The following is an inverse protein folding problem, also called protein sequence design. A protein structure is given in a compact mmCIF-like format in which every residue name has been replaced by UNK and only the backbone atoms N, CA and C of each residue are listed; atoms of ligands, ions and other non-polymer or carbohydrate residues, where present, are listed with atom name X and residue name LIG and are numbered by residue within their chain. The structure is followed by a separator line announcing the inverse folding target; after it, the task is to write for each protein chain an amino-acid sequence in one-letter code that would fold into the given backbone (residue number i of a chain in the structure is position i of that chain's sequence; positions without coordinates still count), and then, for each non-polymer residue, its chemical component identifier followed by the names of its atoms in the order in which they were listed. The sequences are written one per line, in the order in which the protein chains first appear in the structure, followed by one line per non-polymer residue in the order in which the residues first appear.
data_IF_935480432178
#
_entry.id   IF_935480432178
#
_cell.length_a   1.000
_cell.length_b   1.000
_cell.length_c   1.000
_cell.angle_alpha   90.00
_cell.angle_beta   90.00
_cell.angle_gamma   90.00
#
_symmetry.space_group_name_H-M   'P 1'
#
loop_
_entity.id
_entity.type
_entity.pdbx_description
1 polymer ?
#
# COMPACT_ATOMS: atom_id res chain seq x y z
N UNK A 1 -1.78 3.25 -3.90
CA UNK A 1 -2.10 2.24 -2.56
C UNK A 1 -0.76 1.80 -2.76
N UNK A 2 0.22 1.67 -1.14
CA UNK A 2 1.38 1.50 -1.18
C UNK A 2 2.23 0.11 -1.91
N UNK A 3 1.52 -0.94 -2.69
CA UNK A 3 2.05 -1.71 -3.78
C UNK A 3 2.16 -1.31 -4.88
N UNK A 4 1.58 -0.21 -5.25
CA UNK A 4 2.21 0.23 -6.81
C UNK A 4 3.79 1.06 -6.29
N UNK A 5 3.44 1.91 -5.08
CA UNK A 5 5.22 2.59 -4.55
C UNK A 5 6.52 1.43 -4.53
N UNK A 6 5.78 0.41 -3.93
CA UNK A 6 6.64 -0.73 -3.63
C UNK A 6 7.30 -1.57 -4.74
N UNK A 7 6.47 -1.60 -5.98
CA UNK A 7 6.55 -2.15 -7.57
C UNK A 7 6.27 -3.36 -6.96
N UNK A 8 4.83 -3.76 -6.47
CA UNK A 8 4.33 -4.97 -6.87
C UNK A 8 2.97 -4.75 -7.78
N UNK A 9 2.84 -6.33 -8.36
CA UNK A 9 1.70 -6.33 -9.01
C UNK A 9 0.66 -5.79 -8.47
N UNK A 10 -0.59 -5.22 -8.90
CA UNK A 10 -1.58 -4.34 -8.46
C UNK A 10 -3.27 -4.97 -8.89
N UNK A 11 -3.55 -4.88 -7.76
CA UNK A 11 -5.47 -5.84 -8.47
C UNK A 11 -6.39 -4.90 -7.93
N UNK A 12 -7.19 -5.02 -8.28
CA UNK A 12 -8.25 -3.94 -7.68
C UNK A 12 -8.34 -3.38 -6.24
N UNK A 13 -7.89 -3.81 -5.37
CA UNK A 13 -7.36 -3.48 -4.00
C UNK A 13 -7.01 -2.07 -4.44
N UNK A 14 -6.22 -1.57 -5.22
CA UNK A 14 -5.54 -0.25 -5.45
C UNK A 14 -7.02 0.73 -5.58
N UNK A 15 -8.23 0.86 -5.97
CA UNK A 15 -9.58 1.55 -5.71
C UNK A 15 -9.91 1.20 -4.96
N UNK A 16 -9.98 0.60 -4.00
CA UNK A 16 -10.80 0.22 -2.69
C UNK A 16 -9.54 1.04 -2.22
N UNK A 17 -8.39 1.11 -1.96
CA UNK A 17 -7.27 2.40 -1.17
C UNK A 17 -7.65 3.50 -1.85
N UNK A 18 -7.98 4.10 -2.62
CA UNK A 18 -8.27 5.15 -3.35
C UNK A 18 -9.81 6.01 -2.72
N UNK A 19 -10.42 4.99 -2.99
CA UNK A 19 -11.62 5.13 -2.66
C UNK A 19 -11.67 5.60 -0.66
N UNK A 20 -10.74 4.92 0.46
CA UNK A 20 -10.80 5.32 1.17
C UNK A 20 -9.55 6.93 0.92
N UNK A 21 -8.57 7.00 0.67
CA UNK A 21 -8.01 8.27 0.78
C UNK A 21 -9.22 9.32 0.46
N UNK A 22 -9.92 9.21 -0.47
CA UNK A 22 -11.29 10.10 -1.23
C UNK A 22 -12.33 10.06 0.30
N UNK A 23 -12.57 8.94 0.55
CA UNK A 23 -13.45 9.26 1.76
C UNK A 23 -12.70 10.04 2.99
N UNK A 24 -11.63 9.61 3.32
CA UNK A 24 -10.28 10.21 4.15
C UNK A 24 -10.35 11.77 4.40
N UNK A 25 -10.48 12.50 2.82
CA UNK A 25 -10.28 13.30 2.34
C UNK A 25 -11.38 13.84 2.34
N UNK A 26 -12.47 13.92 2.25
CA UNK A 26 -13.68 14.72 2.59
C UNK A 26 -14.29 14.57 4.18
N UNK A 27 -14.01 13.91 4.44
CA UNK A 27 -13.56 14.07 6.10
C UNK A 27 -13.09 15.06 6.45
N UNK A 28 -11.85 15.12 6.48
CA UNK A 28 -10.89 16.25 6.71
C UNK A 28 -10.61 17.35 6.15
N UNK A 29 -11.54 17.59 4.76
CA UNK A 29 -11.76 18.88 3.85
C UNK A 29 -10.01 19.25 3.00
N UNK A 30 -9.28 18.06 3.67
CA UNK A 30 -7.70 17.94 2.97
C UNK A 30 -7.10 16.46 2.79
N UNK A 31 -6.89 16.45 1.87
CA UNK A 31 -5.80 15.32 1.58
C UNK A 31 -4.67 14.67 2.59
N UNK A 32 -5.74 13.46 3.18
CA UNK A 32 -5.22 12.60 4.10
C UNK A 32 -3.29 12.28 3.59
N UNK A 33 -3.09 12.06 2.36
CA UNK A 33 -1.47 11.87 1.90
C UNK A 33 -1.51 12.73 0.64
N UNK A 34 -0.72 14.08 0.90
CA UNK A 34 -0.93 15.00 -0.07
C UNK A 34 1.25 14.83 -0.27
N UNK A 35 1.68 13.72 -0.77
CA UNK A 35 2.61 13.82 -1.54
C UNK A 35 3.01 14.07 -2.53
N UNK A 36 4.37 14.42 -3.15
CA UNK A 36 4.51 14.60 -4.20
C UNK A 36 5.58 13.46 -4.99
N UNK A 37 6.55 12.87 -4.24
CA UNK A 37 7.26 11.47 -4.40
C UNK A 37 6.28 10.71 -3.87
N UNK A 38 6.80 9.59 -4.38
CA UNK A 38 6.74 8.40 -3.90
C UNK A 38 6.92 7.99 -2.19
N UNK A 39 8.13 8.69 -1.87
CA UNK A 39 8.95 8.20 -0.41
C UNK A 39 8.00 9.13 0.18
N UNK A 40 7.90 10.63 0.31
CA UNK A 40 7.00 11.02 0.81
C UNK A 40 5.45 10.24 1.39
N UNK A 41 4.86 9.76 0.14
CA UNK A 41 3.78 9.12 0.19
C UNK A 41 3.92 8.27 1.43
N UNK A 42 4.66 7.53 1.19
CA UNK A 42 5.02 6.17 1.82
C UNK A 42 5.41 6.42 3.47
N UNK A 43 6.39 7.65 3.63
CA UNK A 43 6.33 8.07 4.83
C UNK A 43 5.35 8.64 5.20
N UNK A 44 4.35 9.27 4.81
CA UNK A 44 2.73 9.77 5.33
C UNK A 44 1.94 8.47 5.85
N UNK A 45 2.09 7.76 5.06
CA UNK A 45 1.48 6.62 5.41
C UNK A 45 1.64 5.65 6.57
N UNK A 46 3.26 5.41 6.66
CA UNK A 46 3.89 5.10 7.83
C UNK A 46 3.67 5.40 8.70
N UNK A 47 3.61 6.89 9.11
CA UNK A 47 3.36 7.81 10.30
C UNK A 47 1.84 7.94 10.72
N UNK A 48 0.77 7.44 10.04
CA UNK A 48 -0.55 7.40 10.14
C UNK A 48 -0.88 6.14 10.47
N UNK A 49 -0.39 4.96 9.46
CA UNK A 49 -0.75 3.55 9.51
C UNK A 49 0.43 2.62 10.17
N UNK A 50 1.61 2.66 10.78
CA UNK A 50 2.50 2.21 11.09
C UNK A 50 3.30 1.62 10.09
N UNK A 51 4.28 0.60 10.27
CA UNK A 51 5.48 -0.19 9.49
C UNK A 51 4.30 -1.10 8.83
N UNK A 52 4.88 -1.01 7.35
CA UNK A 52 3.89 -1.96 6.23
C UNK A 52 4.42 -3.52 6.64
N UNK A 53 3.68 -4.50 6.51
CA UNK A 53 4.12 -5.90 6.63
C UNK A 53 5.16 -6.12 5.83
N UNK A 54 5.98 -6.79 6.96
CA UNK A 54 7.62 -7.25 6.31
C UNK A 54 7.19 -8.47 4.76
N UNK A 55 6.80 -8.94 4.60
CA UNK A 55 6.27 -9.85 3.15
C UNK A 55 6.10 -8.86 2.25
N UNK A 56 5.37 -7.81 2.21
CA UNK A 56 5.03 -6.93 1.36
C UNK A 56 6.25 -5.86 1.35
N UNK A 57 7.36 -5.95 2.17
CA UNK A 57 8.47 -4.87 2.24
C UNK A 57 9.34 -6.03 1.41
N UNK A 58 9.46 -7.45 1.56
CA UNK A 58 10.65 -8.02 1.30
C UNK A 58 9.85 -8.47 -0.07
N UNK A 59 9.07 -8.76 -0.43
CA UNK A 59 9.08 -9.00 -2.26
C UNK A 59 8.77 -7.44 -2.90
N UNK A 60 8.78 -6.34 -2.66
CA UNK A 60 8.48 -5.23 -3.25
C UNK A 60 9.65 -4.91 -3.84
N UNK A 61 9.81 -4.82 -5.38
CA UNK A 61 10.88 -4.63 -6.09
C UNK A 61 11.75 -2.82 -6.02
N UNK A 62 10.74 -2.18 -5.28
CA UNK A 62 11.16 -0.89 -4.91
C UNK A 62 11.88 -0.36 -3.78
N UNK A 63 11.26 -1.59 -2.59
CA UNK A 63 12.07 -1.94 -1.14
C UNK A 63 13.22 -0.69 -1.02
N UNK A 64 14.18 -1.44 -1.58
CA UNK A 64 15.14 -0.72 -1.05
C UNK A 64 15.56 0.46 -1.12
N UNK A 65 14.85 1.17 -2.48
CA UNK A 65 14.60 2.89 -2.67
C UNK A 65 14.08 4.05 -1.39
N UNK A 66 13.70 2.96 -0.59
CA UNK A 66 12.83 3.73 0.48
C UNK A 66 13.18 3.26 2.08
N UNK A 67 13.58 1.93 2.24
CA UNK A 67 14.03 1.38 3.55
C UNK A 67 15.40 0.97 3.81
N UNK A 68 15.96 0.44 4.29
CA UNK A 68 16.85 0.02 4.38
C UNK A 68 16.80 -1.34 5.61
N UNK A 69 17.89 -2.40 5.74
CA UNK A 69 17.67 -3.11 6.43
C UNK A 69 18.14 -2.97 8.02
N UNK A 70 17.27 -3.16 8.85
CA UNK A 70 17.72 -2.81 10.29
C UNK A 70 17.83 -4.44 10.70
N UNK A 71 19.91 -4.89 11.06
CA UNK A 71 20.36 -5.52 10.86
C UNK A 71 20.17 -6.31 12.71
N UNK A 72 19.67 -5.09 13.58
CA UNK A 72 19.48 -5.33 15.16
C UNK A 72 18.53 -5.55 15.56
N UNK A 73 17.01 -5.12 14.77
CA UNK A 73 16.21 -5.63 15.13
C UNK A 73 15.37 -6.92 15.06
N UNK A 74 14.71 -7.52 15.84
CA UNK A 74 14.59 -9.38 16.18
C UNK A 74 12.80 -8.99 15.44
N UNK A 75 11.78 -7.84 15.40
CA UNK A 75 10.85 -8.07 15.16
C UNK A 75 10.46 -7.16 13.74
N UNK A 76 11.06 -6.70 12.94
CA UNK A 76 11.31 -5.81 11.95
C UNK A 76 12.41 -6.02 11.11
N UNK A 77 12.44 -6.35 9.60
CA UNK A 77 13.86 -6.27 9.23
C UNK A 77 13.89 -5.21 8.23
N UNK A 78 12.86 -4.10 8.08
CA UNK A 78 12.98 -2.89 7.31
C UNK A 78 12.47 -2.32 8.26
N UNK A 79 13.36 -1.12 7.60
CA UNK A 79 13.50 0.55 8.26
C UNK A 79 13.66 1.27 7.31
N UNK A 80 11.87 2.05 7.36
CA UNK A 80 11.82 3.46 6.49
C UNK A 80 13.36 4.04 6.94
N UNK A 81 13.98 4.87 5.72
CA UNK A 81 15.02 5.77 5.49
C UNK A 81 14.48 6.86 6.21
N UNK A 82 15.42 7.93 6.80
CA UNK A 82 14.78 9.48 7.47
C UNK A 82 15.25 10.30 6.28
N UNK A 83 14.38 11.18 6.21
CA UNK A 83 14.72 12.57 4.80
C UNK A 83 16.14 12.50 4.49
N UNK A 84 16.83 12.84 5.67
CA UNK A 84 18.07 13.05 5.37
C UNK A 84 19.05 12.08 4.83
N UNK A 85 18.46 10.64 5.48
CA UNK A 85 19.03 9.61 4.54
C UNK A 85 18.73 9.23 2.91
N UNK A 86 17.14 9.64 2.67
CA UNK A 86 17.37 9.64 1.54
C UNK A 86 17.91 10.80 0.40
N UNK A 87 17.83 11.86 1.04
CA UNK A 87 18.14 13.11 0.41
C UNK A 87 19.40 13.03 0.15
N UNK A 88 20.29 12.52 1.17
CA UNK A 88 21.37 12.38 0.73
C UNK A 88 22.54 10.91 0.23
N UNK A 89 21.28 9.87 -0.53
CA UNK A 89 21.35 8.78 -1.54
C UNK A 89 20.96 9.51 -2.88
N UNK A 90 20.05 10.02 -2.69
CA UNK A 90 19.14 10.33 -4.09
C UNK A 90 18.93 11.63 -4.80
N UNK A 91 19.42 12.89 -3.62
CA UNK A 91 20.03 13.80 -4.00
C UNK A 91 18.10 14.92 -3.75
N UNK A 92 17.10 14.26 -3.71
CA UNK A 92 15.60 14.50 -3.18
C UNK A 92 15.37 14.80 -2.11
N UNK A 93 15.20 16.32 -2.01
CA UNK A 93 14.45 17.06 -0.47
C UNK A 93 13.64 16.03 -0.37
N UNK A 94 12.56 15.60 0.58
CA UNK A 94 11.42 15.17 0.68
C UNK A 94 11.04 16.46 1.52
N UNK A 95 9.70 16.91 0.99
CA UNK A 95 9.12 18.12 1.49
C UNK A 95 7.75 17.41 2.72
N UNK A 96 6.99 18.55 3.54
CA UNK A 96 6.21 18.21 4.24
C UNK A 96 5.39 19.44 4.18
N UNK A 97 4.02 18.56 3.51
CA UNK A 97 2.98 18.89 2.62
C UNK A 97 1.78 18.90 3.62
N UNK A 98 1.66 18.00 4.55
CA UNK A 98 0.35 17.79 5.66
C UNK A 98 0.62 19.29 6.29
N UNK A 99 -1.68 18.90 6.03
CA UNK A 99 -2.25 19.98 6.81
C UNK A 99 -2.22 19.76 8.06
N UNK A 100 -2.87 18.50 8.08
CA UNK A 100 -2.67 17.17 9.34
C UNK A 100 -1.90 16.17 9.48
N UNK A 101 -1.27 16.11 10.48
CA UNK A 101 -0.23 15.02 11.01
C UNK A 101 -0.74 14.63 12.17
N UNK A 102 -1.00 12.88 11.32
CA UNK A 102 -1.62 12.03 12.16
C UNK A 102 -0.32 11.39 12.97
N UNK A 103 -0.16 10.42 14.15
CA UNK A 103 0.43 9.48 14.51
C UNK A 103 -0.38 8.13 13.98
N UNK A 104 -1.77 8.04 13.88
CA UNK A 104 -2.47 7.26 14.15
C UNK A 104 -3.99 7.36 13.56
N UNK A 105 -4.97 6.94 12.43
CA UNK A 105 -6.28 6.94 12.03
C UNK A 105 -6.88 7.48 13.30
N UNK A 106 -6.60 7.22 14.71
CA UNK A 106 -7.79 7.49 16.00
C UNK A 106 -7.94 9.32 15.98
N UNK A 107 -6.78 9.89 15.52
CA UNK A 107 -6.20 11.06 15.36
C UNK A 107 -7.31 12.15 14.76
N UNK A 108 -8.20 11.29 13.48
CA UNK A 108 -9.38 11.67 13.06
C UNK A 108 -10.71 12.19 13.80
N UNK A 109 -10.59 11.67 14.57
CA UNK A 109 -11.97 11.94 15.84
C UNK A 109 -11.80 13.07 16.24
N UNK A 110 -10.50 14.01 16.35
CA UNK A 110 -10.62 14.73 17.32
C UNK A 110 -10.57 16.29 16.36
N UNK A 111 -10.69 15.79 14.91
CA UNK A 111 -10.76 17.12 13.99
C UNK A 111 -11.79 17.89 13.75
N UNK A 112 -12.81 17.20 14.01
CA UNK A 112 -14.59 17.70 14.41
C UNK A 112 -14.83 18.57 15.26
N UNK A 113 -15.38 19.63 15.47
CA UNK A 113 -15.71 20.61 16.65
C UNK A 113 -17.08 20.36 16.67
N UNK A 114 -17.35 19.45 17.41
CA UNK A 114 -18.51 19.12 18.43
C UNK A 114 -19.46 20.07 18.81
N UNK A 115 -20.10 20.80 17.79
CA UNK A 115 -20.61 22.41 17.72
C UNK A 115 -22.37 22.10 18.52
N UNK A 116 -22.69 20.74 18.55
CA UNK A 116 -24.07 20.59 19.02
C UNK A 116 -24.56 21.05 20.30
N UNK A 117 -25.31 21.90 21.31
CA UNK A 117 -25.29 21.63 22.49
C UNK A 117 -26.04 20.91 23.57
N UNK A 118 -26.70 19.86 22.49
CA UNK A 118 -27.84 18.40 22.24
C UNK A 118 -26.50 17.35 22.99
N UNK A 119 -26.70 16.97 24.57
CA UNK A 119 -26.06 15.73 24.38
C UNK A 119 -25.88 14.26 23.99
N UNK A 120 -26.98 13.92 23.12
CA UNK A 120 -27.80 12.73 22.55
C UNK A 120 -26.85 12.58 21.09
N UNK A 121 -27.24 13.83 20.26
CA UNK A 121 -26.64 14.75 19.04
C UNK A 121 -25.13 14.17 19.20
N UNK A 122 -24.38 14.87 20.16
CA UNK A 122 -23.17 14.66 20.22
C UNK A 122 -22.54 13.00 20.16
N UNK A 123 -23.37 12.50 21.37
CA UNK A 123 -22.78 11.02 21.08
C UNK A 123 -23.17 10.30 20.46
N UNK A 124 -24.47 10.95 19.15
CA UNK A 124 -24.37 9.89 17.81
C UNK A 124 -23.86 10.51 17.01
N UNK A 125 -22.77 11.58 16.84
CA UNK A 125 -21.93 11.99 16.26
C UNK A 125 -20.67 11.32 16.30
N UNK A 126 -19.86 11.22 17.57
CA UNK A 126 -18.98 10.45 18.29
C UNK A 126 -18.83 9.17 17.48
N UNK A 127 -20.21 8.35 17.83
CA UNK A 127 -20.75 7.34 17.44
C UNK A 127 -20.49 6.72 15.64
N UNK A 128 -21.09 7.92 14.99
CA UNK A 128 -20.89 8.32 13.78
C UNK A 128 -19.31 8.46 13.15
N UNK A 129 -19.01 9.15 13.49
CA UNK A 129 -17.22 8.85 13.75
C UNK A 129 -16.49 8.20 13.86
N UNK A 130 -16.66 7.58 15.19
CA UNK A 130 -15.88 6.14 15.54
C UNK A 130 -15.84 4.84 14.03
N UNK A 131 -17.20 4.96 14.09
CA UNK A 131 -17.41 3.65 12.71
C UNK A 131 -16.91 4.40 11.62
N UNK A 132 -16.80 5.52 11.28
CA UNK A 132 -16.08 6.01 9.80
C UNK A 132 -14.94 5.39 9.71
N UNK A 133 -14.00 5.65 11.47
CA UNK A 133 -12.31 5.92 11.59
C UNK A 133 -12.04 3.91 11.26
N UNK A 134 -13.45 3.08 11.95
CA UNK A 134 -13.09 1.88 12.01
C UNK A 134 -13.24 1.51 10.43
N UNK A 135 -13.99 2.05 9.94
CA UNK A 135 -14.43 1.12 8.49
C UNK A 135 -12.99 2.06 7.56
N UNK A 136 -12.36 2.74 7.50
CA UNK A 136 -11.05 3.72 7.29
C UNK A 136 -9.95 2.46 7.53
N UNK A 137 -9.85 2.54 9.19
CA UNK A 137 -8.94 1.05 9.33
C UNK A 137 -8.85 -0.20 8.71
N UNK A 138 -10.53 -0.91 8.50
CA UNK A 138 -10.54 -2.10 7.90
C UNK A 138 -10.22 -2.25 6.52
N UNK A 139 -10.29 -1.15 5.52
CA UNK A 139 -10.51 -1.37 4.25
C UNK A 139 -8.45 -0.89 4.06
N UNK A 140 -8.00 0.44 4.48
CA UNK A 140 -6.32 0.79 4.59
C UNK A 140 -5.36 -0.55 4.40
N UNK A 141 -5.70 -1.33 5.81
CA UNK A 141 -4.57 -2.02 5.96
C UNK A 141 -4.63 -3.87 5.23
N UNK A 142 -5.37 -3.59 4.08
CA UNK A 142 -6.12 -5.25 3.49
C UNK A 142 -5.23 -4.99 2.14
N UNK A 143 -3.89 -4.79 1.78
CA UNK A 143 -2.98 -4.83 0.32
C UNK A 143 -2.48 -6.56 0.47
N UNK A 144 -2.56 -7.54 2.18
CA UNK A 144 -1.85 -8.40 2.09
C UNK A 144 -3.10 -9.59 1.80
N UNK A 145 -4.27 -9.49 2.18
CA UNK A 145 -4.99 -10.53 1.69
C UNK A 145 -5.43 -11.45 0.19
N UNK A 146 -5.11 -9.84 -0.70
CA UNK A 146 -4.83 -10.74 -1.81
C UNK A 146 -3.43 -11.39 -1.93
N UNK A 147 -2.56 -10.91 -1.69
CA UNK A 147 -1.17 -11.01 -1.92
C UNK A 147 -0.86 -12.44 -1.53
N UNK A 148 -1.54 -13.01 -0.64
CA UNK A 148 -1.37 -14.34 -0.18
C UNK A 148 -2.23 -15.47 -1.37
N UNK A 149 -3.13 -14.96 -1.58
CA UNK A 149 -4.16 -15.22 -2.67
C UNK A 149 -3.89 -15.72 -4.32
N UNK A 150 -3.10 -14.76 -4.02
CA UNK A 150 -2.63 -14.78 -5.63
C UNK A 150 -1.30 -15.91 -5.32
N UNK A 151 -0.05 -15.53 -4.62
CA UNK A 151 1.01 -16.38 -4.63
C UNK A 151 0.93 -18.24 -4.60
N UNK A 152 -0.83 -18.33 -4.11
CA UNK A 152 -0.78 -19.86 -3.92
C UNK A 152 -1.53 -19.81 -5.29
N UNK A 153 -2.04 -18.57 -6.14
CA UNK A 153 -2.58 -19.20 -7.76
C UNK A 153 -1.66 -18.83 -8.61
N UNK A 154 -0.68 -18.01 -8.40
CA UNK A 154 0.92 -18.53 -9.21
C UNK A 154 1.78 -19.43 -9.48
N UNK A 155 1.72 -20.35 -8.51
CA UNK A 155 2.27 -21.34 -8.51
C UNK A 155 1.41 -22.64 -9.31
N UNK A 156 0.30 -22.60 -9.27
CA UNK A 156 -0.70 -23.51 -10.29
C UNK A 156 -0.13 -22.70 -12.07
N UNK A 157 0.09 -21.40 -12.15
CA UNK A 157 0.11 -20.51 -13.27
C UNK A 157 1.33 -21.01 -13.96
N UNK A 158 2.61 -21.57 -13.54
CA UNK A 158 3.70 -21.90 -14.13
C UNK A 158 3.36 -23.33 -14.84
N UNK A 159 2.63 -24.37 -13.81
CA UNK A 159 2.41 -25.44 -14.40
C UNK A 159 1.32 -25.42 -15.72
N UNK A 160 0.24 -24.31 -16.11
CA UNK A 160 -0.43 -24.01 -17.23
C UNK A 160 0.31 -23.36 -18.31
N UNK A 161 1.63 -22.69 -18.21
CA UNK A 161 2.49 -22.00 -19.13
C UNK A 161 3.77 -23.42 -19.69
N UNK A 162 3.68 -25.01 -18.94
CA UNK A 162 4.40 -26.10 -19.15
C UNK A 162 3.60 -26.54 -20.05
N UNK A 163 1.96 -26.97 -19.65
CA UNK A 163 1.24 -27.38 -20.44
C UNK A 163 0.99 -26.81 -22.07
N UNK A 164 0.95 -25.68 -22.33
CA UNK A 164 0.99 -24.56 -23.31
C UNK A 164 1.94 -24.94 -24.08
N UNK A 165 2.93 -25.66 -24.16
CA UNK A 165 4.06 -25.20 -25.18
C UNK A 165 4.31 -27.14 -25.73
N UNK A 166 3.90 -27.59 -25.51
CA UNK A 166 3.55 -29.23 -26.43
C UNK A 166 3.13 -29.47 -27.32
N UNK A 167 1.88 -28.05 -28.15
CA UNK A 167 0.68 -28.44 -28.87
C UNK A 167 1.49 -27.59 -30.08
N UNK A 168 2.58 -26.62 -29.72
CA UNK A 168 2.27 -25.72 -31.43
C UNK A 168 3.48 -25.83 -32.28
N UNK A 169 4.34 -27.14 -32.29
CA UNK A 169 5.38 -27.80 -33.32
C UNK A 169 4.48 -29.01 -34.20
N UNK A 170 4.33 -28.06 -35.86
CA UNK A 170 3.84 -28.77 -36.88
C UNK A 170 4.73 -30.19 -37.64
N UNK A 171 4.75 -31.06 -37.78
CA UNK A 171 5.13 -32.08 -38.35
C UNK A 171 6.41 -31.60 -39.47
N UNK A 172 7.56 -31.43 -39.53
CA UNK A 172 8.08 -31.25 -40.89
C UNK A 172 8.08 -32.72 -41.73
N UNK A 173 7.59 -32.40 -43.00
CA UNK A 173 7.01 -33.26 -44.17
C UNK A 173 8.60 -33.17 -44.44
N UNK A 174 9.90 -33.77 -44.28
CA UNK A 174 10.59 -33.99 -45.29
C UNK A 174 10.58 -34.46 -46.72
N UNK A 175 10.65 -33.97 -47.87
CA UNK A 175 10.82 -34.97 -49.03
C UNK A 175 12.14 -35.81 -49.21
N UNK A 176 12.07 -36.77 -49.75
CA UNK A 176 13.13 -37.54 -49.78
C UNK A 176 13.56 -37.30 -51.05
N UNK A 177 15.24 -36.83 -51.21
CA UNK A 177 16.00 -37.03 -52.11
C UNK A 177 16.66 -38.26 -52.17
N UNK A 178 16.25 -39.50 -53.32
CA UNK A 178 16.66 -40.46 -53.37
C UNK A 178 18.16 -40.49 -54.73
N UNK A 179 19.27 -40.64 -54.21
CA UNK A 179 19.95 -41.34 -55.45
C UNK A 179 19.91 -42.80 -55.97
#
# INVERSE_FOLDING_TARGET
SPEIMLGHPFTEAIDMWSLDCIAAAMYLGALLYPGLGEYEMIRYIMETQGQLPDTMLNHGCKTPQFFKRNVDSTTSVWKLKTPEEYHKETGKQPMENRFWKFTSLDGLLHTRPISNPNSADKIAEMADARMFVDMLKAMLPNPLIDYISELDGLILQEDIIFLGQEFLIPPRVGSVSLN
#
